data_IF_059931112440
#
_entry.id   IF_059931112440
#
_cell.length_a   1.000
_cell.length_b   1.000
_cell.length_c   1.000
_cell.angle_alpha   90.00
_cell.angle_beta   90.00
_cell.angle_gamma   90.00
#
_symmetry.space_group_name_H-M   'P 1'
#
loop_
_entity.id
_entity.type
_entity.pdbx_description
1 polymer ?
#
# COMPACT_ATOMS: atom_id res chain seq x y z
N UNK A 1 16.41 6.38 0.75
CA UNK A 1 15.06 6.72 1.37
C UNK A 1 14.77 8.28 0.95
N UNK A 2 13.69 8.56 0.62
CA UNK A 2 13.26 9.99 0.22
C UNK A 2 12.09 10.35 0.77
N UNK A 3 12.21 9.67 2.03
CA UNK A 3 10.91 9.60 3.43
C UNK A 3 11.19 11.30 3.62
N UNK A 4 9.81 11.64 3.88
CA UNK A 4 9.55 13.55 4.28
C UNK A 4 10.06 14.20 3.94
N UNK A 5 10.62 14.22 2.62
CA UNK A 5 10.83 15.70 2.22
C UNK A 5 9.34 16.97 1.57
N UNK A 6 8.93 16.78 1.90
CA UNK A 6 7.48 17.17 1.80
C UNK A 6 7.01 17.67 3.21
N UNK A 7 7.11 17.01 4.81
CA UNK A 7 7.50 17.74 5.30
C UNK A 7 8.61 18.67 5.90
N UNK A 8 9.53 18.21 5.48
CA UNK A 8 11.17 19.58 5.61
C UNK A 8 11.06 20.44 4.62
N UNK A 9 9.93 20.37 3.60
CA UNK A 9 9.77 21.91 3.00
C UNK A 9 8.48 22.29 3.20
N UNK A 10 7.93 22.19 4.19
CA UNK A 10 7.11 22.94 4.74
C UNK A 10 5.71 22.35 4.31
N UNK A 11 5.51 21.00 3.36
CA UNK A 11 4.44 21.17 2.33
C UNK A 11 3.13 20.82 3.19
N UNK A 12 3.52 19.70 4.66
CA UNK A 12 2.29 18.89 5.24
C UNK A 12 2.40 19.83 6.36
N UNK A 13 1.62 20.41 7.42
CA UNK A 13 1.45 20.43 8.57
C UNK A 13 0.44 19.92 9.04
N UNK A 14 0.89 19.81 10.53
CA UNK A 14 0.53 18.46 11.92
C UNK A 14 -0.08 19.94 12.67
N UNK A 15 -1.71 19.28 13.26
CA UNK A 15 -2.69 19.90 14.19
C UNK A 15 -2.90 19.11 15.02
N UNK A 16 -2.39 19.16 16.38
CA UNK A 16 -1.48 19.89 17.01
C UNK A 16 0.63 19.11 16.46
N UNK A 17 1.13 20.15 16.38
CA UNK A 17 2.45 20.31 15.73
C UNK A 17 3.06 19.61 16.53
N UNK A 18 3.20 18.97 17.70
CA UNK A 18 3.61 17.67 18.45
C UNK A 18 3.88 16.79 17.75
N UNK A 19 2.80 16.39 17.26
CA UNK A 19 3.30 15.28 16.07
C UNK A 19 4.00 14.78 14.84
N UNK A 20 4.03 15.87 14.37
CA UNK A 20 5.14 16.25 13.30
C UNK A 20 6.52 15.20 13.67
N UNK A 21 7.12 15.45 15.03
CA UNK A 21 8.09 14.76 15.34
C UNK A 21 7.91 13.26 15.65
N UNK A 22 6.46 13.01 15.93
CA UNK A 22 6.45 11.35 16.28
C UNK A 22 6.06 10.77 14.73
N UNK A 23 5.76 11.24 13.52
CA UNK A 23 5.29 10.92 12.14
C UNK A 23 6.88 11.10 11.62
N UNK A 24 8.00 11.90 11.81
CA UNK A 24 9.20 12.36 11.14
C UNK A 24 9.73 10.72 11.99
N UNK A 25 10.34 10.48 13.21
CA UNK A 25 10.37 9.35 13.82
C UNK A 25 10.15 8.41 13.13
N UNK A 26 9.04 7.83 13.39
CA UNK A 26 8.76 6.76 12.66
C UNK A 26 9.07 6.37 10.55
N UNK A 27 8.97 7.61 9.84
CA UNK A 27 9.61 7.43 8.58
C UNK A 27 11.02 7.33 8.37
N UNK A 28 11.73 7.84 9.90
CA UNK A 28 13.42 7.73 9.36
C UNK A 28 13.69 6.48 9.64
N UNK A 29 12.73 5.80 10.97
CA UNK A 29 12.99 4.54 10.87
C UNK A 29 11.94 3.37 10.52
N UNK A 30 10.95 3.61 9.42
CA UNK A 30 10.08 2.35 8.78
C UNK A 30 11.02 1.44 8.35
N UNK A 31 10.52 0.37 8.73
CA UNK A 31 10.82 -0.60 8.63
C UNK A 31 10.38 -1.47 7.04
N UNK A 32 10.64 -2.38 6.54
CA UNK A 32 9.43 -3.46 5.48
C UNK A 32 8.34 -3.94 6.54
N UNK A 33 7.77 -3.95 5.98
CA UNK A 33 6.47 -4.31 6.64
C UNK A 33 5.79 -5.82 5.43
N UNK A 34 5.22 -6.94 6.05
CA UNK A 34 4.63 -7.92 5.78
C UNK A 34 3.59 -7.50 5.37
N UNK A 35 2.50 -7.69 4.21
CA UNK A 35 1.42 -7.56 3.62
C UNK A 35 0.37 -8.59 3.86
N UNK A 36 0.90 -9.69 3.88
CA UNK A 36 0.24 -10.74 3.68
C UNK A 36 -0.45 -11.50 5.44
N UNK A 37 -1.89 -11.60 4.75
CA UNK A 37 -2.27 -12.04 6.36
C UNK A 37 -3.01 -13.32 6.09
N UNK A 38 -2.81 -14.57 6.90
CA UNK A 38 -3.87 -15.80 7.04
C UNK A 38 -5.45 -15.21 7.44
N UNK A 39 -5.98 -14.79 6.07
CA UNK A 39 -7.22 -14.76 6.85
C UNK A 39 -8.40 -15.79 6.05
N UNK A 40 -9.41 -16.21 6.57
CA UNK A 40 -10.62 -17.07 5.43
C UNK A 40 -11.08 -15.65 4.71
N UNK A 41 -10.84 -14.54 4.68
CA UNK A 41 -11.74 -13.34 4.03
C UNK A 41 -10.91 -12.27 4.13
N UNK A 42 -10.87 -11.92 2.58
CA UNK A 42 -9.73 -11.08 2.31
C UNK A 42 -9.89 -10.76 0.81
N UNK A 43 -9.02 -9.43 0.54
CA UNK A 43 -7.90 -9.42 -1.06
C UNK A 43 -7.26 -10.37 -1.15
N UNK A 44 -7.18 -11.23 -1.54
CA UNK A 44 -6.34 -12.64 -2.15
C UNK A 44 -5.53 -11.76 -2.48
N UNK A 45 -3.69 -12.37 -2.13
CA UNK A 45 -2.50 -11.45 -2.82
C UNK A 45 -2.70 -12.07 -4.56
N UNK A 46 -2.29 -11.05 -5.22
CA UNK A 46 -2.48 -11.54 -6.73
C UNK A 46 -1.03 -11.55 -7.15
N UNK A 47 -0.68 -12.99 -6.43
CA UNK A 47 1.05 -13.50 -7.05
C UNK A 47 0.67 -15.04 -7.48
N UNK A 48 1.66 -15.68 -8.11
CA UNK A 48 1.55 -16.82 -8.53
C UNK A 48 2.71 -17.49 -8.70
N UNK A 49 2.87 -18.90 -7.52
CA UNK A 49 4.22 -19.37 -7.68
C UNK A 49 4.18 -20.87 -8.40
N UNK A 50 5.58 -20.88 -9.15
CA UNK A 50 5.44 -22.35 -9.82
C UNK A 50 6.86 -22.69 -9.32
N UNK A 51 7.71 -23.50 -9.48
CA UNK A 51 8.57 -24.38 -9.54
C UNK A 51 8.85 -24.92 -10.71
N UNK A 52 10.35 -23.98 -11.52
CA UNK A 52 10.76 -24.27 -12.71
C UNK A 52 11.45 -25.68 -13.00
N UNK A 53 11.75 -26.46 -14.07
CA UNK A 53 12.58 -27.36 -13.92
C UNK A 53 13.99 -27.72 -13.48
N UNK A 54 14.69 -26.52 -13.01
CA UNK A 54 15.62 -26.29 -12.06
C UNK A 54 15.27 -26.36 -10.36
N UNK A 55 14.20 -26.43 -10.24
CA UNK A 55 13.04 -26.39 -8.94
C UNK A 55 13.57 -25.06 -8.24
N UNK A 56 13.51 -24.07 -9.04
CA UNK A 56 14.17 -23.15 -8.32
C UNK A 56 12.11 -21.84 -8.41
N UNK A 57 11.64 -21.20 -7.46
CA UNK A 57 10.73 -20.53 -7.37
C UNK A 57 10.47 -19.47 -8.27
N UNK A 58 9.67 -19.97 -9.19
CA UNK A 58 9.04 -18.63 -10.21
C UNK A 58 8.05 -17.91 -9.62
N UNK A 59 7.83 -16.18 -9.60
CA UNK A 59 7.15 -15.75 -9.02
C UNK A 59 6.28 -14.32 -10.21
N UNK A 60 5.31 -14.62 -10.38
CA UNK A 60 4.40 -13.91 -11.04
C UNK A 60 3.45 -13.07 -9.81
N UNK A 61 3.04 -11.72 -10.44
CA UNK A 61 2.46 -10.91 -10.34
C UNK A 61 1.04 -10.21 -10.94
N UNK A 62 0.25 -10.92 -11.23
CA UNK A 62 -1.30 -10.81 -11.85
C UNK A 62 -2.49 -10.97 -11.45
N UNK A 63 -3.66 -10.43 -11.83
CA UNK A 63 -4.90 -10.91 -10.73
C UNK A 63 -5.71 -12.19 -11.87
N UNK A 64 -4.84 -12.46 -13.33
CA UNK A 64 -5.36 -13.83 -13.54
C UNK A 64 -3.91 -14.93 -13.70
N UNK A 65 -4.24 -16.00 -13.62
CA UNK A 65 -2.89 -17.03 -13.63
C UNK A 65 -2.09 -16.59 -14.95
N UNK A 66 -0.78 -16.58 -14.96
CA UNK A 66 0.00 -16.59 -16.18
C UNK A 66 -0.47 -18.18 -17.16
N UNK A 67 -0.46 -17.53 -18.32
CA UNK A 67 -0.30 -18.96 -19.38
C UNK A 67 0.66 -20.26 -18.41
N UNK A 68 0.64 -21.61 -18.81
CA UNK A 68 1.33 -22.43 -18.38
C UNK A 68 0.42 -23.19 -17.37
N UNK A 69 1.40 -24.34 -17.10
CA UNK A 69 0.53 -25.77 -16.18
C UNK A 69 1.53 -25.23 -14.59
N UNK A 70 1.29 -25.72 -13.93
CA UNK A 70 2.15 -25.94 -11.92
C UNK A 70 1.79 -24.82 -11.16
N UNK A 71 1.35 -23.43 -11.82
CA UNK A 71 1.14 -21.59 -11.15
C UNK A 71 0.37 -22.26 -9.94
N UNK A 72 0.60 -21.99 -9.12
CA UNK A 72 -0.36 -22.02 -7.58
C UNK A 72 -0.26 -20.37 -7.30
N UNK A 73 -1.57 -19.72 -7.06
CA UNK A 73 -2.01 -18.63 -6.47
C UNK A 73 -1.86 -19.04 -5.02
N UNK A 74 -1.02 -17.70 -4.70
CA UNK A 74 -1.04 -17.02 -3.05
C UNK A 74 -2.10 -17.67 -1.91
N UNK A 75 -1.92 -17.87 -1.23
CA UNK A 75 -3.54 -18.42 -0.27
C UNK A 75 -3.71 -17.29 1.09
N UNK A 76 -2.58 -16.39 0.95
CA UNK A 76 -2.94 -15.54 1.93
C UNK A 76 -3.80 -14.02 0.97
N UNK A 77 -4.10 -13.47 2.16
CA UNK A 77 -4.84 -11.98 1.97
C UNK A 77 -4.28 -10.99 2.02
N UNK A 78 -4.32 -9.57 1.53
CA UNK A 78 -3.51 -8.51 1.38
C UNK A 78 -4.06 -7.95 3.14
N UNK A 79 -3.12 -7.60 3.42
CA UNK A 79 -3.46 -6.73 5.03
C UNK A 79 -4.48 -5.46 4.82
N UNK A 80 -5.27 -4.96 5.93
CA UNK A 80 -6.24 -4.16 5.67
C UNK A 80 -5.66 -3.06 5.49
N UNK A 81 -4.69 -2.37 5.99
CA UNK A 81 -4.08 -1.38 6.45
C UNK A 81 -3.42 -1.15 4.44
N UNK A 82 -2.73 -2.06 3.55
CA UNK A 82 -2.75 -1.88 2.69
C UNK A 82 -3.95 -1.48 1.52
N UNK A 83 -4.79 -1.99 1.66
CA UNK A 83 -6.14 -1.48 0.90
C UNK A 83 -6.29 0.53 1.63
N UNK A 84 -6.44 0.35 3.00
CA UNK A 84 -6.63 1.55 3.41
C UNK A 84 -6.23 2.97 2.96
N UNK A 85 -4.46 2.35 2.65
CA UNK A 85 -3.77 3.64 2.34
C UNK A 85 -4.17 3.95 0.83
N UNK A 86 -4.91 2.92 -0.14
CA UNK A 86 -5.44 3.37 -1.42
C UNK A 86 -6.40 4.19 -1.64
N UNK A 87 -7.11 4.12 -1.01
CA UNK A 87 -8.66 4.89 -0.39
C UNK A 87 -9.24 6.36 -0.95
N UNK A 88 -8.38 6.95 -0.66
CA UNK A 88 -7.97 8.65 -0.84
C UNK A 88 -7.98 8.85 -2.72
N UNK A 89 -7.36 7.94 -2.90
CA UNK A 89 -7.49 7.85 -4.60
C UNK A 89 -8.22 6.69 -5.52
N UNK A 90 -8.60 5.46 -4.70
CA UNK A 90 -9.08 4.60 -5.13
C UNK A 90 -10.48 4.89 -5.51
N UNK A 91 -10.97 5.43 -4.59
CA UNK A 91 -12.53 6.03 -4.74
C UNK A 91 -12.50 7.17 -6.04
N UNK A 92 -11.87 7.71 -6.41
CA UNK A 92 -11.99 8.94 -7.25
C UNK A 92 -11.13 8.16 -8.31
N UNK A 93 -11.20 6.94 -8.63
CA UNK A 93 -11.53 6.32 -10.11
C UNK A 93 -10.08 5.91 -10.26
N UNK A 94 -9.04 6.47 -9.52
CA UNK A 94 -7.35 5.00 -9.85
C UNK A 94 -7.78 3.97 -10.19
N UNK A 95 -6.70 3.44 -11.34
CA UNK A 95 -5.50 4.06 -11.68
C UNK A 95 -6.08 4.90 -13.33
N UNK A 96 -6.93 4.90 -13.68
CA UNK A 96 -7.99 5.73 -14.79
C UNK A 96 -7.13 7.34 -13.85
N UNK A 97 -7.56 7.86 -15.29
CA UNK A 97 -7.36 9.85 -15.07
C UNK A 97 -8.88 10.13 -15.32
N UNK A 98 -9.56 10.40 -14.38
CA UNK A 98 -10.64 11.26 -13.95
C UNK A 98 -10.88 12.21 -13.49
N UNK A 99 -11.31 13.08 -14.16
CA UNK A 99 -11.85 14.66 -13.68
C UNK A 99 -12.12 14.99 -11.99
N UNK A 100 -12.30 13.79 -11.35
CA UNK A 100 -12.74 13.57 -9.48
C UNK A 100 -11.61 13.54 -9.08
N UNK A 101 -10.45 12.64 -9.79
CA UNK A 101 -9.15 12.46 -9.21
C UNK A 101 -8.14 13.54 -9.78
N UNK A 102 -8.47 14.29 -10.76
CA UNK A 102 -7.76 15.52 -10.96
C UNK A 102 -8.01 16.75 -10.14
N UNK A 103 -9.15 16.67 -10.06
CA UNK A 103 -9.79 17.89 -8.94
C UNK A 103 -10.03 17.74 -7.44
N UNK A 104 -9.62 17.04 -6.97
CA UNK A 104 -9.78 16.39 -5.56
C UNK A 104 -8.52 15.26 -5.11
N UNK A 105 -7.58 15.06 -5.53
CA UNK A 105 -6.35 14.22 -4.96
C UNK A 105 -5.21 15.58 -5.59
N UNK A 106 -4.28 15.49 -5.08
CA UNK A 106 -3.94 14.83 -3.13
C UNK A 106 -5.22 16.00 -2.17
N UNK A 107 -5.73 15.44 -1.19
CA UNK A 107 -6.92 16.13 -0.77
C UNK A 107 -5.69 17.40 0.16
N UNK A 108 -6.27 18.03 0.98
CA UNK A 108 -6.11 19.15 1.61
C UNK A 108 -6.08 18.70 3.01
N UNK A 109 -6.86 18.26 3.42
CA UNK A 109 -6.66 17.99 5.04
C UNK A 109 -6.99 17.03 4.89
N UNK A 110 -6.57 16.00 5.84
CA UNK A 110 -6.97 14.66 6.57
C UNK A 110 -6.91 15.06 7.96
N UNK A 111 -7.96 14.21 7.94
CA UNK A 111 -8.83 14.07 10.39
C UNK A 111 -8.48 12.94 10.27
N UNK A 112 -7.56 12.62 11.20
CA UNK A 112 -7.74 11.06 11.31
C UNK A 112 -7.29 10.90 12.87
N UNK A 113 -7.29 9.39 13.46
CA UNK A 113 -7.47 9.08 14.81
C UNK A 113 -5.35 9.41 14.88
N UNK A 114 -5.19 9.25 16.44
CA UNK A 114 -3.79 9.11 16.25
C UNK A 114 -2.72 7.97 15.82
N UNK A 115 -3.66 6.53 15.96
CA UNK A 115 -3.18 5.42 15.49
C UNK A 115 -2.68 5.24 13.89
N UNK A 116 -3.06 6.48 13.24
CA UNK A 116 -2.75 6.85 12.00
C UNK A 116 -1.72 7.13 11.48
N UNK A 117 -0.60 7.67 12.66
CA UNK A 117 0.77 8.44 12.49
C UNK A 117 1.78 7.46 12.27
N UNK A 118 1.38 5.85 12.59
CA UNK A 118 2.72 4.81 12.27
C UNK A 118 1.39 3.73 11.99
#
# INVERSE_FOLDING_TARGET
MQGCQCCSEDKVHFTPARFEQTFLQWMYNIQDWCISRQLWWGHQIPAWYRKNENNEEETYVGLTAPEGEGWKRDEDALDTWFSSALWPFSTLGWPEKTTDLDKFFPGDTLVTGYDIIF
#
